data_IF_777427496844
#
_entry.id   IF_777427496844
#
_cell.length_a   1.000
_cell.length_b   1.000
_cell.length_c   1.000
_cell.angle_alpha   90.00
_cell.angle_beta   90.00
_cell.angle_gamma   90.00
#
_symmetry.space_group_name_H-M   'P 1'
#
loop_
_entity.id
_entity.type
_entity.pdbx_description
1 polymer ?
#
# COMPACT_ATOMS: atom_id res chain seq x y z
N UNK A 1 -31.40 17.59 10.83
CA UNK A 1 -31.23 15.88 10.22
C UNK A 1 -29.63 16.37 9.38
N UNK A 2 -28.51 15.51 10.06
CA UNK A 2 -26.89 15.87 10.20
C UNK A 2 -26.81 15.00 8.79
N UNK A 3 -26.83 15.59 7.69
CA UNK A 3 -26.69 15.16 6.58
C UNK A 3 -25.06 14.91 6.53
N UNK A 4 -24.42 13.41 7.05
CA UNK A 4 -23.71 12.73 6.68
C UNK A 4 -23.27 12.16 5.17
N UNK A 5 -22.28 13.35 5.35
CA UNK A 5 -21.76 13.19 3.95
C UNK A 5 -20.59 11.99 4.33
N UNK A 6 -21.41 10.94 3.39
CA UNK A 6 -20.30 10.13 3.15
C UNK A 6 -19.20 10.20 2.38
N UNK A 7 -18.11 9.95 3.00
CA UNK A 7 -16.49 10.69 2.67
C UNK A 7 -16.47 9.84 1.21
N UNK A 8 -16.69 9.86 0.71
CA UNK A 8 -16.64 9.27 -1.20
C UNK A 8 -14.93 8.86 -1.12
N UNK A 9 -14.70 8.04 -0.65
CA UNK A 9 -12.90 7.23 -1.21
C UNK A 9 -13.01 7.17 -2.60
N UNK A 10 -11.57 8.91 -3.05
CA UNK A 10 -11.33 8.17 -4.00
C UNK A 10 -11.02 6.80 -4.92
N UNK A 11 -10.67 6.82 -5.68
CA UNK A 11 -11.12 6.04 -6.79
C UNK A 11 -9.47 5.60 -6.52
N UNK A 12 -8.69 6.43 -6.08
CA UNK A 12 -6.95 6.18 -6.05
C UNK A 12 -6.93 5.31 -4.48
N UNK A 13 -7.80 5.59 -3.43
CA UNK A 13 -7.80 5.22 -2.35
C UNK A 13 -8.10 3.98 -2.16
N UNK A 14 -9.49 3.30 -2.83
CA UNK A 14 -9.88 2.20 -3.10
C UNK A 14 -8.86 1.18 -4.03
N UNK A 15 -8.36 1.85 -4.78
CA UNK A 15 -7.30 1.13 -5.46
C UNK A 15 -6.14 0.85 -4.59
N UNK A 16 -5.31 1.76 -3.97
CA UNK A 16 -4.81 1.33 -2.59
C UNK A 16 -5.19 0.59 -1.57
N UNK A 17 -6.09 0.54 -1.40
CA UNK A 17 -6.60 -0.54 -0.38
C UNK A 17 -6.69 -2.07 -1.11
N UNK A 18 -7.28 -2.29 -2.17
CA UNK A 18 -7.19 -3.75 -3.04
C UNK A 18 -5.80 -4.25 -3.06
N UNK A 19 -4.61 -3.30 -3.72
CA UNK A 19 -3.31 -3.56 -3.74
C UNK A 19 -2.84 -4.38 -2.32
N UNK A 20 -3.37 -3.26 -1.19
CA UNK A 20 -3.07 -3.64 0.17
C UNK A 20 -3.05 -5.11 0.40
N UNK A 21 -4.52 -5.41 0.00
CA UNK A 21 -5.28 -7.01 0.68
C UNK A 21 -4.70 -7.75 -0.04
N UNK A 22 -4.24 -7.57 -1.39
CA UNK A 22 -3.40 -9.00 -2.39
C UNK A 22 -2.27 -9.22 -1.43
N UNK A 23 -1.24 -7.98 -1.47
CA UNK A 23 -0.32 -8.26 -0.74
C UNK A 23 -0.31 -8.80 0.55
N UNK A 24 -0.67 -8.52 1.61
CA UNK A 24 -1.14 -9.22 2.63
C UNK A 24 -1.91 -10.83 2.59
N UNK A 25 -2.37 -10.81 1.77
CA UNK A 25 -3.01 -12.52 1.16
C UNK A 25 -1.92 -13.23 0.59
N UNK A 26 -1.18 -12.54 -0.02
CA UNK A 26 0.35 -13.28 -0.25
C UNK A 26 1.23 -13.56 0.97
N UNK A 27 1.30 -12.68 1.65
CA UNK A 27 2.09 -13.02 2.67
C UNK A 27 1.75 -13.72 3.49
N UNK A 28 0.39 -13.78 4.01
CA UNK A 28 -0.31 -14.63 4.95
C UNK A 28 -0.11 -16.32 4.42
N UNK A 29 -0.34 -15.99 3.27
CA UNK A 29 -0.46 -17.44 2.07
C UNK A 29 1.10 -18.36 2.15
N UNK A 30 2.19 -17.39 2.01
CA UNK A 30 3.62 -18.09 2.09
C UNK A 30 3.63 -18.30 3.30
N UNK A 31 3.76 -17.94 4.16
CA UNK A 31 3.64 -18.08 5.71
C UNK A 31 2.83 -19.24 6.16
N UNK A 32 1.82 -19.61 5.84
CA UNK A 32 0.74 -20.46 6.27
C UNK A 32 1.45 -21.78 5.29
N UNK A 33 2.20 -21.55 4.01
CA UNK A 33 2.38 -22.91 2.96
C UNK A 33 4.05 -23.03 3.67
N UNK A 34 4.30 -22.03 4.09
CA UNK A 34 5.89 -22.29 5.00
C UNK A 34 5.70 -23.43 6.09
N UNK A 35 4.81 -23.26 6.77
CA UNK A 35 4.07 -23.59 7.96
C UNK A 35 4.05 -24.77 8.17
N UNK A 36 2.65 -25.35 7.12
CA UNK A 36 2.25 -26.42 7.26
C UNK A 36 2.86 -27.79 6.11
N UNK A 37 3.29 -26.99 4.98
CA UNK A 37 4.12 -27.81 3.65
C UNK A 37 5.30 -27.30 3.82
N UNK A 38 6.56 -26.84 5.10
CA UNK A 38 7.82 -26.82 4.96
C UNK A 38 8.70 -28.29 4.89
N UNK A 39 9.70 -28.48 4.15
CA UNK A 39 10.56 -29.38 4.22
C UNK A 39 11.38 -29.15 4.91
N UNK A 40 12.46 -30.38 4.56
CA UNK A 40 13.90 -30.16 5.95
C UNK A 40 14.48 -29.19 5.77
N UNK A 41 14.24 -27.73 4.77
CA UNK A 41 15.04 -26.19 5.06
C UNK A 41 14.09 -25.72 6.00
N UNK A 42 12.68 -25.98 6.29
CA UNK A 42 12.16 -25.34 6.95
C UNK A 42 12.39 -25.80 8.86
N UNK A 43 13.09 -27.00 8.71
CA UNK A 43 13.31 -27.29 9.99
C UNK A 43 14.61 -26.74 10.95
N UNK A 44 15.20 -25.59 10.04
CA UNK A 44 16.23 -25.26 10.21
C UNK A 44 16.01 -23.83 11.19
N UNK A 45 16.41 -23.60 12.32
CA UNK A 45 16.31 -22.73 13.80
C UNK A 45 16.25 -21.49 12.30
N UNK A 46 17.76 -21.13 11.87
CA UNK A 46 17.70 -19.84 11.21
C UNK A 46 16.98 -19.44 9.91
N UNK A 47 15.78 -20.44 9.51
CA UNK A 47 15.08 -20.40 8.65
C UNK A 47 13.86 -19.60 9.43
N UNK A 48 13.26 -19.79 10.37
CA UNK A 48 12.52 -19.52 11.11
C UNK A 48 12.82 -18.02 11.77
N UNK A 49 14.02 -17.91 12.21
CA UNK A 49 14.49 -16.58 12.56
C UNK A 49 14.60 -15.60 11.50
N UNK A 50 15.07 -15.83 10.00
CA UNK A 50 15.35 -14.69 8.83
C UNK A 50 13.77 -14.64 8.36
N UNK A 51 12.85 -15.85 8.74
CA UNK A 51 11.48 -15.33 8.48
C UNK A 51 10.64 -14.61 9.43
N UNK A 52 10.61 -14.55 10.76
CA UNK A 52 10.07 -13.80 11.25
C UNK A 52 11.03 -12.22 11.15
N UNK A 53 12.11 -12.27 11.06
CA UNK A 53 12.79 -10.93 10.96
C UNK A 53 11.87 -10.09 9.36
N UNK A 54 12.06 -10.97 8.91
CA UNK A 54 11.20 -10.36 7.12
C UNK A 54 9.61 -10.35 7.56
N UNK A 55 8.98 -11.06 8.37
CA UNK A 55 7.71 -10.45 8.87
C UNK A 55 6.98 -9.55 9.19
N UNK A 56 8.57 -9.13 10.33
CA UNK A 56 8.28 -7.56 11.23
C UNK A 56 8.55 -6.67 10.14
N UNK A 57 9.52 -6.91 9.46
CA UNK A 57 10.08 -5.66 8.45
C UNK A 57 9.23 -5.12 7.64
N UNK A 58 8.16 -6.34 7.20
CA UNK A 58 6.95 -6.72 5.87
C UNK A 58 5.71 -5.91 6.95
N UNK A 59 5.19 -6.21 8.19
CA UNK A 59 4.26 -5.45 9.17
C UNK A 59 4.56 -4.15 8.90
N UNK A 60 5.76 -3.62 9.43
CA UNK A 60 6.14 -2.05 9.34
C UNK A 60 5.44 -1.74 8.25
N UNK A 61 6.42 -2.38 6.99
CA UNK A 61 5.54 -1.46 5.43
C UNK A 61 4.50 -1.66 5.09
N UNK A 62 3.92 -2.81 5.95
CA UNK A 62 2.26 -2.45 6.11
C UNK A 62 1.13 -1.50 6.19
N UNK A 63 2.04 -1.54 7.62
CA UNK A 63 1.68 -0.29 8.26
C UNK A 63 1.29 1.02 7.33
N UNK A 64 2.77 1.47 7.76
CA UNK A 64 3.00 2.69 6.73
C UNK A 64 2.39 2.56 5.21
N UNK A 65 2.24 1.64 4.72
CA UNK A 65 1.35 1.56 3.31
C UNK A 65 -0.05 1.93 4.13
N UNK A 66 -0.45 1.03 4.68
CA UNK A 66 -2.07 1.82 5.41
C UNK A 66 -2.43 3.22 5.49
N UNK A 67 -1.05 4.07 6.47
CA UNK A 67 -1.20 5.49 6.96
C UNK A 67 -1.18 5.61 5.65
N UNK A 68 -0.34 5.86 4.64
CA UNK A 68 -0.31 6.51 3.51
C UNK A 68 -1.58 6.78 2.47
N UNK A 69 -1.96 5.10 2.24
CA UNK A 69 -3.26 5.41 1.29
C UNK A 69 -4.18 5.92 2.06
N UNK A 70 -4.39 5.69 3.30
CA UNK A 70 -5.50 6.82 4.37
C UNK A 70 -5.53 8.34 3.93
N UNK A 71 -4.00 8.78 3.99
CA UNK A 71 -4.04 10.61 3.84
C UNK A 71 -3.42 10.71 2.28
N UNK A 72 -3.67 9.96 1.61
CA UNK A 72 -3.59 9.66 0.10
C UNK A 72 -4.06 11.42 -0.34
N UNK A 73 -4.83 11.49 0.18
CA UNK A 73 -5.95 12.90 -0.52
C UNK A 73 -6.21 14.10 0.72
N UNK A 74 -5.33 13.69 1.74
CA UNK A 74 -5.35 14.64 2.62
C UNK A 74 -4.61 16.09 2.71
N UNK A 75 -5.11 16.88 2.54
CA UNK A 75 -4.13 18.67 1.99
C UNK A 75 -3.53 18.87 0.76
N UNK A 76 -3.84 18.26 -0.23
CA UNK A 76 -3.38 18.54 -1.54
C UNK A 76 -1.76 18.22 -1.45
N UNK A 77 -1.14 17.17 -0.99
CA UNK A 77 0.25 16.98 -0.29
C UNK A 77 1.01 15.78 -1.33
N UNK A 78 1.79 15.73 -1.93
CA UNK A 78 2.05 15.00 -2.98
C UNK A 78 3.18 14.27 -2.14
N UNK A 79 3.21 14.28 -0.82
CA UNK A 79 4.54 13.30 0.41
C UNK A 79 3.50 11.67 0.17
N UNK A 80 2.55 11.59 0.22
CA UNK A 80 1.87 10.45 0.18
C UNK A 80 1.92 9.39 -0.67
N UNK A 81 1.46 10.10 -1.82
CA UNK A 81 1.95 9.52 -3.51
C UNK A 81 2.79 9.10 -3.19
N UNK A 82 4.46 9.45 -2.82
CA UNK A 82 5.56 9.86 -3.03
C UNK A 82 6.06 8.56 -2.18
N UNK A 83 5.44 8.44 -1.31
CA UNK A 83 5.92 7.64 -0.32
C UNK A 83 5.81 6.27 -0.48
N UNK A 84 4.40 5.97 -0.98
CA UNK A 84 3.96 4.76 -1.44
C UNK A 84 4.95 4.36 -2.48
N UNK A 85 5.44 5.56 -3.77
CA UNK A 85 6.54 5.12 -4.55
C UNK A 85 8.05 4.45 -4.26
N UNK A 86 7.57 5.38 -3.40
CA UNK A 86 9.63 4.74 -2.96
C UNK A 86 9.21 3.33 -1.60
N UNK A 87 7.79 3.28 -1.24
CA UNK A 87 7.80 1.89 -0.95
C UNK A 87 7.41 0.68 -1.28
N UNK A 88 7.50 0.87 -3.06
CA UNK A 88 7.34 0.10 -3.70
C UNK A 88 8.80 -0.22 -4.31
N UNK A 89 9.60 0.63 -4.42
CA UNK A 89 11.53 0.50 -4.36
C UNK A 89 11.76 -0.44 -2.97
N UNK A 90 10.86 -0.62 -2.39
CA UNK A 90 11.52 -1.23 -0.66
C UNK A 90 11.26 -2.61 -1.01
N UNK A 91 10.68 -3.30 -2.06
CA UNK A 91 10.49 -4.41 -2.40
C UNK A 91 8.84 -5.20 -2.49
N UNK A 92 7.93 -3.60 -2.70
CA UNK A 92 6.42 -3.99 -3.10
C UNK A 92 6.20 -3.40 -3.93
N UNK A 93 6.78 -3.64 -4.93
CA UNK A 93 6.59 -3.08 -6.60
C UNK A 93 5.00 -2.82 -6.97
N UNK A 94 3.92 -3.51 -6.40
CA UNK A 94 2.45 -3.43 -6.67
C UNK A 94 2.26 -2.00 -6.34
N UNK A 95 2.52 -1.44 -4.95
CA UNK A 95 2.65 -0.15 -4.39
C UNK A 95 2.79 1.29 -5.48
N UNK A 96 3.46 0.68 -6.60
CA UNK A 96 3.66 1.93 -7.48
C UNK A 96 2.15 2.23 -8.23
N UNK A 97 1.34 1.41 -8.18
CA UNK A 97 0.14 1.63 -9.10
C UNK A 97 -1.04 2.35 -7.88
N UNK A 98 -1.09 2.49 -7.00
CA UNK A 98 -1.72 3.28 -6.10
C UNK A 98 -1.00 4.89 -5.99
N UNK A 99 0.31 4.67 -5.77
CA UNK A 99 1.29 6.28 -6.22
C UNK A 99 1.03 6.68 -7.47
N UNK A 100 1.38 6.70 -8.60
CA UNK A 100 1.13 6.40 -9.68
C UNK A 100 -0.61 7.28 -9.97
N UNK A 101 -1.21 6.15 -9.70
CA UNK A 101 -2.51 7.24 -9.84
C UNK A 101 -3.20 8.29 -8.69
N UNK A 102 -2.55 7.89 -7.51
CA UNK A 102 -2.68 9.31 -6.83
C UNK A 102 -2.42 10.51 -7.21
N UNK A 103 -0.95 10.36 -7.65
CA UNK A 103 -0.51 11.55 -8.69
C UNK A 103 -1.45 12.01 -9.39
N UNK A 104 -1.86 11.07 -10.88
CA UNK A 104 -2.55 11.83 -11.59
C UNK A 104 -3.82 12.59 -11.26
N UNK A 105 -4.28 11.72 -10.40
CA UNK A 105 -6.02 12.59 -9.40
C UNK A 105 -5.52 14.01 -9.00
N UNK A 106 -4.19 13.83 -8.06
CA UNK A 106 -3.81 15.22 -7.53
C UNK A 106 -3.16 16.42 -8.31
N UNK A 107 -3.03 15.89 -9.49
CA UNK A 107 -2.34 17.02 -10.43
C UNK A 107 -3.40 17.94 -10.75
N UNK A 108 -2.79 19.23 -10.25
CA UNK A 108 -3.67 20.52 -10.43
C UNK A 108 -3.46 21.19 -12.01
N UNK A 109 -2.76 20.51 -13.18
CA UNK A 109 -2.92 21.07 -14.13
C UNK A 109 -4.20 20.32 -14.47
N UNK A 110 -5.22 19.45 -13.92
CA UNK A 110 -5.95 19.16 -14.31
C UNK A 110 -7.50 19.74 -13.55
N UNK A 111 -7.19 20.13 -12.74
CA UNK A 111 -8.15 20.96 -12.05
C UNK A 111 -7.98 22.50 -12.26
N UNK A 112 -7.21 23.10 -12.98
CA UNK A 112 -7.11 24.21 -13.45
C UNK A 112 -8.02 24.68 -14.40
N UNK A 113 -9.19 25.37 -14.11
CA UNK A 113 -10.53 25.51 -15.58
C UNK A 113 -9.70 26.02 -16.02
N UNK A 114 -9.95 25.56 -17.76
CA UNK A 114 -9.30 26.38 -18.71
C UNK A 114 -9.68 27.78 -18.59
N UNK A 115 -9.44 28.81 -18.35
CA UNK A 115 -9.47 30.15 -18.78
C UNK A 115 -9.33 30.23 -20.22
N UNK A 116 -10.65 30.07 -20.83
CA UNK A 116 -10.92 30.40 -22.22
C UNK A 116 -10.94 31.84 -22.14
N UNK A 117 -9.78 31.96 -22.94
CA UNK A 117 -9.57 33.66 -23.56
C UNK A 117 -10.02 33.45 -25.09
#
# INVERSE_FOLDING_TARGET
>A
MASSKKLKLSAAQICGWIVWWIVTIVLIGVAFISYFFGDSQTDSSLFWVVLATFAVLYTIQQILAAIAIRHLHTNNNYVWPIVLIVMAFLGSFVYVIPGIWALIVNNPQRNSPRKSN
#
